data_IF_081664517529
#
_entry.id   IF_081664517529
#
_cell.length_a   1.000
_cell.length_b   1.000
_cell.length_c   1.000
_cell.angle_alpha   90.00
_cell.angle_beta   90.00
_cell.angle_gamma   90.00
#
_symmetry.space_group_name_H-M   'P 1'
#
loop_
_entity.id
_entity.type
_entity.pdbx_description
1 polymer ?
#
# COMPACT_ATOMS: atom_id res chain seq x y z
N UNK A 1 33.54 14.59 7.20
CA UNK A 1 32.36 15.57 6.29
C UNK A 1 30.88 14.84 6.63
N UNK A 2 30.65 15.64 7.31
CA UNK A 2 28.52 15.04 7.89
C UNK A 2 27.80 15.17 6.60
N UNK A 3 27.18 14.08 6.09
CA UNK A 3 26.41 13.89 5.20
C UNK A 3 25.04 14.65 5.58
N UNK A 4 24.69 15.33 4.93
CA UNK A 4 23.49 16.71 5.29
C UNK A 4 22.34 15.86 4.84
N UNK A 5 21.79 15.17 5.78
CA UNK A 5 20.68 14.27 5.71
C UNK A 5 19.14 15.33 4.72
N UNK A 6 19.26 15.17 3.34
CA UNK A 6 18.21 16.07 2.30
C UNK A 6 17.47 15.51 3.19
N UNK A 7 16.32 16.72 4.01
CA UNK A 7 14.91 16.32 4.98
C UNK A 7 13.88 16.50 3.33
N UNK A 8 13.72 15.64 2.63
CA UNK A 8 12.27 15.15 1.63
C UNK A 8 11.34 15.81 2.35
N UNK A 9 10.40 17.31 2.26
CA UNK A 9 9.68 17.01 2.52
C UNK A 9 8.58 16.73 1.83
N UNK A 10 7.86 15.24 2.43
CA UNK A 10 6.73 14.29 1.13
C UNK A 10 5.62 15.62 0.90
N UNK A 11 5.22 15.70 -0.40
CA UNK A 11 4.05 16.80 -0.86
C UNK A 11 3.11 15.35 -1.00
N UNK A 12 1.97 15.63 -0.21
CA UNK A 12 0.36 15.52 -0.78
C UNK A 12 0.29 16.15 -1.75
N UNK A 13 0.03 16.10 -3.11
CA UNK A 13 -1.40 16.75 -3.94
C UNK A 13 -2.27 16.09 -4.06
N UNK A 14 -3.81 17.09 -3.49
CA UNK A 14 -4.96 15.83 -3.26
C UNK A 14 -5.33 17.12 -4.52
N UNK A 15 -6.56 16.14 -5.12
CA UNK A 15 -6.94 16.65 -6.21
C UNK A 15 -7.89 17.88 -5.70
N UNK A 16 -7.64 18.98 -5.85
CA UNK A 16 -8.44 19.72 -5.40
C UNK A 16 -9.77 19.70 -5.72
N UNK A 17 -10.76 19.26 -6.08
CA UNK A 17 -12.54 18.45 -6.37
C UNK A 17 -12.43 17.75 -4.89
N UNK A 18 -11.52 16.93 -4.07
CA UNK A 18 -11.48 15.92 -3.46
C UNK A 18 -11.49 15.87 -2.14
N UNK A 19 -11.26 17.04 -1.41
CA UNK A 19 -10.57 17.37 -0.41
C UNK A 19 -9.76 16.66 0.66
N UNK A 20 -10.06 16.88 1.26
CA UNK A 20 -8.28 16.66 2.81
C UNK A 20 -7.90 15.04 2.47
N UNK A 21 -8.62 13.96 2.21
CA UNK A 21 -8.33 12.51 2.20
C UNK A 21 -7.81 12.15 3.63
N UNK A 22 -8.59 12.95 4.71
CA UNK A 22 -7.91 12.38 6.35
C UNK A 22 -8.11 11.28 6.58
N UNK A 23 -9.12 10.06 5.96
CA UNK A 23 -9.15 8.49 5.96
C UNK A 23 -7.51 7.70 5.52
N UNK A 24 -7.43 8.15 4.92
CA UNK A 24 -6.18 7.62 3.75
C UNK A 24 -4.76 8.49 4.83
N UNK A 25 -4.82 9.44 5.22
CA UNK A 25 -3.60 10.44 6.45
C UNK A 25 -3.75 8.91 7.56
N UNK A 26 -4.58 8.83 8.06
CA UNK A 26 -4.88 7.89 9.27
C UNK A 26 -4.38 6.08 9.15
N UNK A 27 -4.26 5.79 8.00
CA UNK A 27 -3.72 4.68 7.49
C UNK A 27 -2.37 4.60 7.38
N UNK A 28 -1.99 6.09 6.57
CA UNK A 28 -0.17 6.13 6.06
C UNK A 28 0.26 6.46 7.06
N UNK A 29 -0.29 6.73 8.60
CA UNK A 29 0.13 6.91 9.51
C UNK A 29 -0.16 5.84 10.51
N UNK A 30 -0.88 4.91 10.37
CA UNK A 30 -0.68 3.37 11.22
C UNK A 30 0.65 2.55 10.40
N UNK A 31 0.72 2.61 9.00
CA UNK A 31 1.81 1.98 8.67
C UNK A 31 3.03 3.02 8.99
N UNK A 32 3.36 3.97 9.00
CA UNK A 32 4.40 4.64 9.64
C UNK A 32 5.08 4.29 10.69
N UNK A 33 3.44 4.08 11.81
CA UNK A 33 3.84 4.16 13.23
C UNK A 33 3.89 2.24 13.51
N UNK A 34 3.91 1.62 12.25
CA UNK A 34 3.59 0.21 12.73
C UNK A 34 2.55 -0.79 13.80
N UNK A 35 1.56 0.37 13.78
CA UNK A 35 0.16 0.17 14.41
C UNK A 35 -0.65 -1.05 13.21
N UNK A 36 -0.45 -2.14 13.92
CA UNK A 36 -1.06 -3.36 12.93
C UNK A 36 -2.75 -3.53 13.76
N UNK A 37 -2.97 -2.89 14.59
CA UNK A 37 -4.39 -2.56 14.86
C UNK A 37 -5.06 -1.92 14.17
N UNK A 38 -4.71 -0.64 14.02
CA UNK A 38 -4.83 0.27 13.64
C UNK A 38 -4.90 -0.05 11.54
N UNK A 39 -4.17 -0.75 11.39
CA UNK A 39 -3.97 -1.14 9.75
C UNK A 39 -5.44 -2.37 9.49
N UNK A 40 -5.24 -2.95 10.13
CA UNK A 40 -6.32 -3.89 10.69
C UNK A 40 -7.86 -3.49 10.62
N UNK A 41 -8.25 -2.31 11.10
CA UNK A 41 -9.35 -1.42 11.42
C UNK A 41 -9.74 -0.68 9.90
N UNK A 42 -8.80 -0.67 9.04
CA UNK A 42 -8.99 -0.05 7.77
C UNK A 42 -9.49 -0.63 6.85
N UNK A 43 -9.42 -2.39 7.36
CA UNK A 43 -9.06 -3.22 5.68
C UNK A 43 -10.59 -3.82 5.25
N UNK A 44 -10.70 -3.98 4.17
CA UNK A 44 -12.26 -4.46 3.65
C UNK A 44 -12.20 -5.82 4.19
N UNK A 45 -13.42 -6.56 3.96
CA UNK A 45 -13.74 -7.94 4.34
C UNK A 45 -12.57 -9.08 3.63
N UNK A 46 -12.29 -8.51 2.58
CA UNK A 46 -11.41 -9.89 1.61
C UNK A 46 -10.31 -8.23 1.50
N UNK A 47 -9.06 -8.78 1.31
CA UNK A 47 -7.95 -8.27 1.05
C UNK A 47 -6.85 -8.90 0.11
N UNK A 48 -6.65 -8.23 -1.31
CA UNK A 48 -5.95 -8.98 -2.49
C UNK A 48 -4.76 -8.43 -2.14
N UNK A 49 -3.50 -9.36 -2.05
CA UNK A 49 -1.97 -9.09 -2.50
C UNK A 49 -1.80 -9.39 -3.74
N UNK A 50 -0.99 -8.82 -4.38
CA UNK A 50 -0.72 -8.88 -5.18
C UNK A 50 1.54 -8.97 -5.78
N UNK A 51 1.96 -9.35 -6.68
CA UNK A 51 2.84 -8.67 -7.22
C UNK A 51 3.18 -8.51 -9.00
N UNK A 52 2.76 -7.20 -9.08
CA UNK A 52 2.63 -6.84 -10.21
C UNK A 52 1.37 -7.20 -11.30
N UNK A 53 1.02 -8.18 -12.06
CA UNK A 53 -0.36 -8.62 -12.47
C UNK A 53 -0.58 -9.83 -11.74
N UNK A 54 0.39 -10.54 -11.42
CA UNK A 54 -0.41 -11.64 -10.60
C UNK A 54 -0.71 -11.57 -9.07
N UNK A 55 -2.39 -11.78 -8.51
CA UNK A 55 -2.76 -11.89 -6.91
C UNK A 55 -2.31 -13.50 -6.22
N UNK A 56 -1.23 -13.10 -5.25
CA UNK A 56 -0.34 -13.83 -4.27
C UNK A 56 -0.85 -14.32 -3.24
N UNK A 57 -1.45 -13.37 -2.37
CA UNK A 57 -2.40 -13.40 -1.29
C UNK A 57 -3.95 -12.98 -1.28
N UNK A 58 -4.72 -13.92 -0.54
CA UNK A 58 -6.09 -13.42 -0.40
C UNK A 58 -6.07 -13.50 1.29
N UNK A 59 -6.61 -12.65 1.89
CA UNK A 59 -6.65 -12.30 3.40
C UNK A 59 -8.15 -11.28 3.71
N UNK A 60 -8.66 -12.28 4.72
CA UNK A 60 -9.91 -12.38 5.16
C UNK A 60 -10.30 -12.17 6.55
N UNK A 61 -11.01 -11.00 6.83
CA UNK A 61 -11.29 -10.63 8.14
C UNK A 61 -11.69 -11.61 8.85
N UNK A 62 -12.43 -12.44 8.75
CA UNK A 62 -13.14 -13.90 9.13
C UNK A 62 -11.67 -14.50 10.09
N UNK A 63 -10.86 -14.95 8.93
CA UNK A 63 -9.35 -15.49 9.63
C UNK A 63 -8.48 -14.93 10.22
N UNK A 64 -9.40 -13.43 10.60
CA UNK A 64 -8.03 -12.32 11.65
C UNK A 64 -6.87 -11.83 10.32
N UNK A 65 -7.03 -11.68 9.04
CA UNK A 65 -6.17 -11.90 8.16
C UNK A 65 -4.98 -12.54 8.25
N UNK A 66 -4.86 -13.51 8.95
CA UNK A 66 -3.80 -14.74 8.91
C UNK A 66 -3.92 -15.34 7.58
N UNK A 67 -2.74 -15.86 7.02
CA UNK A 67 -2.44 -16.34 6.42
C UNK A 67 -2.43 -18.00 6.78
N UNK A 68 -2.97 -19.20 6.79
CA UNK A 68 -3.26 -20.11 7.80
C UNK A 68 -1.68 -21.36 6.80
N UNK A 69 -1.71 -21.40 5.71
CA UNK A 69 -0.61 -22.63 5.05
C UNK A 69 0.82 -22.33 5.69
N UNK A 70 1.47 -20.80 6.09
CA UNK A 70 2.96 -20.38 6.24
C UNK A 70 2.75 -19.33 7.52
N UNK A 71 1.66 -19.57 8.52
CA UNK A 71 1.54 -18.76 9.42
C UNK A 71 1.96 -17.40 9.31
N UNK A 72 1.38 -16.57 8.88
CA UNK A 72 1.41 -15.04 9.04
C UNK A 72 0.23 -14.08 9.18
N UNK A 73 0.59 -12.83 9.36
CA UNK A 73 -0.41 -11.66 9.18
C UNK A 73 -0.26 -10.97 8.05
N UNK A 74 -1.35 -10.54 7.57
CA UNK A 74 -1.51 -9.66 6.62
C UNK A 74 -0.33 -8.44 7.01
N UNK A 75 -0.36 -8.11 8.24
CA UNK A 75 0.34 -6.63 8.43
C UNK A 75 2.03 -7.10 8.92
N UNK A 76 2.45 -8.11 8.48
CA UNK A 76 3.86 -8.79 7.59
C UNK A 76 4.77 -8.33 6.74
N UNK A 77 3.40 -7.46 6.11
CA UNK A 77 3.31 -7.14 4.45
C UNK A 77 3.79 -5.94 4.31
N UNK A 78 3.35 -5.32 5.86
CA UNK A 78 3.06 -3.69 5.73
C UNK A 78 4.57 -2.86 6.31
N UNK A 79 4.92 -3.40 6.86
CA UNK A 79 6.19 -2.90 7.98
C UNK A 79 7.47 -2.83 7.71
N UNK A 80 8.22 -4.14 7.16
CA UNK A 80 9.28 -4.58 6.97
C UNK A 80 9.87 -4.87 5.61
N UNK A 81 10.73 -4.65 5.02
CA UNK A 81 10.92 -4.73 3.91
C UNK A 81 11.58 -6.03 3.67
N UNK A 82 12.79 -6.67 4.75
CA UNK A 82 13.19 -8.09 4.48
C UNK A 82 11.89 -8.75 5.23
N UNK A 83 10.99 -8.62 5.68
CA UNK A 83 9.98 -9.60 6.11
C UNK A 83 9.01 -9.78 4.78
N UNK A 84 8.50 -8.65 4.24
CA UNK A 84 7.44 -8.63 3.23
C UNK A 84 8.34 -9.54 2.12
N UNK A 85 9.78 -9.49 1.52
CA UNK A 85 10.01 -10.65 0.77
C UNK A 85 10.40 -11.47 0.78
N UNK A 86 10.36 -11.80 2.47
CA UNK A 86 10.48 -13.22 2.83
C UNK A 86 8.82 -13.92 2.99
N UNK A 87 7.96 -13.43 2.75
CA UNK A 87 6.46 -13.66 2.86
C UNK A 87 6.29 -14.33 1.22
N UNK A 88 6.90 -13.38 0.23
CA UNK A 88 6.65 -13.21 -1.25
C UNK A 88 7.43 -14.23 -1.53
N UNK A 89 8.39 -14.73 -1.20
CA UNK A 89 9.75 -15.83 -2.12
C UNK A 89 8.49 -17.03 -1.39
N UNK A 90 7.59 -17.22 -0.07
CA UNK A 90 7.04 -18.17 0.42
C UNK A 90 5.99 -18.49 0.02
N UNK A 91 5.26 -17.42 -0.62
CA UNK A 91 4.28 -17.59 -1.50
C UNK A 91 4.30 -17.98 -2.82
N UNK A 92 5.23 -17.45 -3.22
CA UNK A 92 6.00 -18.22 -4.81
C UNK A 92 6.19 -19.74 -5.02
N UNK A 93 6.64 -19.98 -3.56
CA UNK A 93 7.65 -21.23 -3.35
C UNK A 93 8.90 -21.52 -4.11
N UNK A 94 9.53 -20.16 -3.64
CA UNK A 94 10.94 -20.09 -4.30
C UNK A 94 11.90 -19.65 -3.27
N UNK A 95 13.30 -19.73 -3.25
CA UNK A 95 14.34 -19.55 -2.38
C UNK A 95 15.12 -18.43 -2.64
N UNK A 96 14.36 -17.76 -3.96
CA UNK A 96 14.90 -16.38 -4.60
C UNK A 96 13.91 -15.41 -3.73
N UNK A 97 15.00 -14.44 -3.03
CA UNK A 97 13.94 -13.36 -2.66
C UNK A 97 14.59 -12.34 -3.63
N UNK A 98 13.56 -11.41 -4.27
CA UNK A 98 14.07 -10.45 -5.15
C UNK A 98 13.89 -9.31 -4.45
N UNK A 99 15.53 -8.55 -3.97
CA UNK A 99 15.62 -7.12 -3.13
C UNK A 99 14.47 -5.58 -3.91
N UNK A 100 14.45 -5.94 -4.90
CA UNK A 100 13.42 -4.62 -5.54
C UNK A 100 11.83 -4.32 -4.84
N UNK A 101 11.49 -5.69 -4.04
CA UNK A 101 10.23 -5.37 -3.38
C UNK A 101 10.87 -4.76 -2.26
N UNK A 102 9.62 -3.65 -2.18
CA UNK A 102 9.62 -2.73 -0.91
C UNK A 102 8.53 -2.68 0.22
N UNK A 103 8.70 -2.96 1.18
CA UNK A 103 7.67 -2.92 2.44
C UNK A 103 6.59 -1.36 2.23
N UNK A 104 5.60 -1.56 2.27
CA UNK A 104 4.58 -0.22 2.12
C UNK A 104 5.23 1.04 3.40
N UNK A 105 5.71 0.54 4.49
CA UNK A 105 6.49 1.68 4.86
C UNK A 105 7.72 1.95 4.80
N UNK A 106 8.74 1.10 4.71
CA UNK A 106 9.97 1.54 3.97
C UNK A 106 9.13 2.65 2.04
N UNK A 107 8.60 2.11 1.64
CA UNK A 107 8.20 2.63 1.02
C UNK A 107 8.19 4.59 1.09
N UNK A 108 6.94 4.44 2.10
CA UNK A 108 6.45 5.97 2.23
C UNK A 108 7.69 6.65 3.00
N UNK A 109 8.65 6.41 3.86
CA UNK A 109 9.54 7.14 4.02
C UNK A 109 10.88 7.33 2.88
N UNK A 110 10.82 6.90 1.89
CA UNK A 110 11.38 7.16 1.36
C UNK A 110 10.86 7.58 -0.15
N UNK A 111 9.73 7.80 -0.41
CA UNK A 111 8.84 8.09 -1.48
C UNK A 111 8.98 9.79 -1.47
N UNK A 112 9.42 10.47 -2.79
CA UNK A 112 9.10 12.11 -2.48
C UNK A 112 7.49 12.24 -3.00
N UNK A 113 7.28 11.75 -3.42
CA UNK A 113 5.47 12.21 -3.99
C UNK A 113 4.61 10.98 -3.14
N UNK A 114 3.59 11.07 -3.42
CA UNK A 114 2.23 10.33 -3.08
C UNK A 114 1.28 10.81 -3.90
N UNK A 115 0.69 10.27 -4.59
CA UNK A 115 -0.30 10.64 -5.58
C UNK A 115 -1.76 9.59 -5.14
N UNK A 116 -2.82 11.03 -4.94
CA UNK A 116 -3.98 10.31 -5.27
C UNK A 116 -5.05 10.22 -6.19
N UNK A 117 -5.58 9.29 -6.93
CA UNK A 117 -6.18 9.15 -7.98
C UNK A 117 -7.95 8.63 -7.64
N UNK A 118 -8.18 9.28 -7.85
CA UNK A 118 -10.34 8.42 -7.94
C UNK A 118 -10.57 7.95 -9.15
N UNK A 119 -10.84 6.82 -9.14
CA UNK A 119 -11.57 6.48 -10.19
C UNK A 119 -13.56 5.94 -10.17
N UNK A 120 -13.93 6.56 -10.95
CA UNK A 120 -15.17 5.85 -11.36
C UNK A 120 -15.49 4.62 -11.45
N UNK A 121 -16.71 4.09 -11.11
CA UNK A 121 -16.91 2.77 -10.95
C UNK A 121 -17.87 2.28 -11.45
N UNK A 122 -17.85 1.99 -12.97
CA UNK A 122 -18.59 1.58 -13.81
C UNK A 122 -19.44 2.45 -14.49
N UNK A 123 -20.46 1.87 -15.41
CA UNK A 123 -21.66 2.56 -16.35
C UNK A 123 -22.75 2.39 -15.72
N UNK A 124 -22.74 1.86 -14.59
CA UNK A 124 -24.19 2.20 -13.44
C UNK A 124 -24.39 3.07 -12.45
N UNK A 125 -23.43 4.11 -12.33
CA UNK A 125 -23.75 5.28 -11.28
C UNK A 125 -23.37 4.58 -10.01
N UNK A 126 -23.23 3.75 -9.15
CA UNK A 126 -23.63 2.91 -8.12
C UNK A 126 -22.06 2.46 -7.70
N UNK A 127 -20.95 3.34 -7.40
CA UNK A 127 -20.05 3.72 -6.01
C UNK A 127 -18.86 2.67 -6.59
N UNK A 128 -18.24 2.92 -7.14
CA UNK A 128 -16.87 2.37 -6.62
C UNK A 128 -15.62 3.89 -6.84
N UNK A 129 -15.38 4.45 -5.43
CA UNK A 129 -14.44 5.54 -5.80
C UNK A 129 -13.06 5.01 -4.96
N UNK A 130 -12.75 4.20 -6.19
CA UNK A 130 -11.05 3.89 -6.09
C UNK A 130 -9.74 4.73 -5.88
N UNK A 131 -9.65 4.63 -4.87
CA UNK A 131 -8.49 5.68 -4.47
C UNK A 131 -6.84 4.98 -4.56
N UNK A 132 -6.53 5.28 -5.38
CA UNK A 132 -5.04 4.80 -5.73
C UNK A 132 -4.04 5.92 -4.57
N UNK A 133 -3.12 4.90 -4.18
CA UNK A 133 -2.43 5.77 -3.71
C UNK A 133 -0.69 5.03 -4.27
N UNK A 134 -0.26 5.78 -4.70
CA UNK A 134 0.90 5.53 -5.53
C UNK A 134 1.96 6.55 -5.32
N UNK A 135 3.02 5.99 -6.19
CA UNK A 135 4.32 7.32 -5.54
C UNK A 135 5.81 6.64 -5.75
N UNK A 136 6.37 7.29 -6.60
CA UNK A 136 7.55 7.41 -7.15
C UNK A 136 8.65 7.43 -6.34
N UNK A 137 9.19 5.90 -6.00
CA UNK A 137 10.57 5.93 -5.24
C UNK A 137 12.18 6.15 -5.88
N UNK A 138 12.72 7.16 -5.48
CA UNK A 138 14.08 7.80 -6.33
C UNK A 138 15.02 6.86 -5.99
N UNK A 139 15.32 6.17 -6.68
CA UNK A 139 17.13 5.80 -7.18
C UNK A 139 17.56 6.63 -6.99
N UNK A 140 18.77 6.98 -6.05
CA UNK A 140 19.63 8.26 -6.96
C UNK A 140 20.78 7.46 -7.49
N UNK A 141 20.82 6.34 -7.90
CA UNK A 141 21.84 5.74 -8.76
C UNK A 141 21.02 5.46 -10.11
N UNK A 142 19.89 5.56 -10.37
CA UNK A 142 18.81 5.26 -11.65
C UNK A 142 18.06 6.14 -12.37
N UNK A 143 18.65 7.37 -12.62
CA UNK A 143 17.92 8.24 -13.39
C UNK A 143 16.97 8.42 -14.50
N UNK A 144 16.57 7.10 -14.57
CA UNK A 144 15.88 6.86 -16.14
C UNK A 144 14.63 5.15 -15.42
N UNK A 145 14.38 5.34 -14.55
CA UNK A 145 13.04 4.15 -14.35
C UNK A 145 11.88 5.31 -13.45
N UNK A 146 10.95 5.60 -13.34
CA UNK A 146 9.51 5.69 -12.52
C UNK A 146 9.26 4.48 -12.64
N UNK A 147 9.35 3.27 -11.85
CA UNK A 147 8.94 2.13 -11.20
C UNK A 147 7.60 2.52 -10.44
N UNK A 148 6.30 2.21 -11.14
CA UNK A 148 5.78 1.65 -9.88
C UNK A 148 5.58 0.81 -9.12
N UNK A 149 5.55 1.18 -7.55
CA UNK A 149 6.14 0.50 -6.67
C UNK A 149 5.53 -0.26 -5.63
N UNK A 150 4.11 0.67 -5.46
CA UNK A 150 3.16 0.56 -4.77
C UNK A 150 1.93 0.77 -4.68
N UNK A 151 0.73 -0.09 -4.99
CA UNK A 151 -0.19 0.49 -5.26
C UNK A 151 -1.57 0.22 -4.18
N UNK A 152 -2.22 0.89 -3.68
CA UNK A 152 -3.21 0.28 -2.72
C UNK A 152 -4.43 1.25 -3.25
N UNK A 153 -5.07 0.37 -2.92
CA UNK A 153 -6.95 0.58 -3.74
C UNK A 153 -7.52 0.36 -2.69
N UNK A 154 -8.45 1.19 -2.49
CA UNK A 154 -9.02 1.11 -1.15
C UNK A 154 -11.07 1.19 -2.35
N UNK A 155 -11.85 1.05 -1.45
CA UNK A 155 -13.18 0.85 -1.88
C UNK A 155 -13.83 2.16 -1.00
N UNK A 156 -14.24 3.00 -0.84
CA UNK A 156 -15.22 3.98 -0.37
C UNK A 156 -16.85 3.71 -0.37
N UNK A 157 -17.46 2.92 0.02
CA UNK A 157 -19.15 2.66 -0.24
C UNK A 157 -20.05 4.01 0.21
N UNK A 158 -19.88 4.82 0.71
CA UNK A 158 -20.42 6.12 1.12
C UNK A 158 -20.11 7.49 0.59
N UNK A 159 -18.80 7.36 -0.28
CA UNK A 159 -18.07 8.24 -0.91
C UNK A 159 -16.92 8.48 -0.43
N UNK A 160 -16.12 9.30 -1.01
CA UNK A 160 -14.71 9.99 -0.56
C UNK A 160 -14.42 10.21 0.49
N UNK A 161 -15.40 11.00 0.95
CA UNK A 161 -15.06 12.16 2.18
C UNK A 161 -15.64 11.01 3.57
N UNK A 162 -15.79 9.65 3.50
CA UNK A 162 -16.37 9.07 4.46
C UNK A 162 -15.43 7.62 4.65
N UNK A 163 -15.72 6.57 5.61
CA UNK A 163 -14.76 5.47 5.61
C UNK A 163 -14.74 4.87 4.15
N UNK A 164 -13.44 4.05 4.02
CA UNK A 164 -12.63 3.81 2.89
C UNK A 164 -12.35 2.62 3.33
N UNK A 165 -12.34 1.83 2.44
CA UNK A 165 -12.10 0.29 3.18
C UNK A 165 -10.47 -0.29 1.91
N UNK A 166 -9.47 -1.05 2.79
CA UNK A 166 -8.06 -1.56 1.56
C UNK A 166 -9.09 -2.48 1.20
N UNK A 167 -8.78 -2.78 -0.28
CA UNK A 167 -9.53 -3.88 -0.78
C UNK A 167 -8.50 -4.58 -1.27
N UNK A 168 -7.30 -4.06 -1.97
CA UNK A 168 -6.18 -4.21 -2.55
C UNK A 168 -4.83 -3.63 -2.86
N UNK A 169 -3.97 -4.42 -2.50
CA UNK A 169 -2.53 -3.58 -2.82
C UNK A 169 -1.23 -4.62 -3.60
N UNK A 170 -0.72 -3.65 -4.44
CA UNK A 170 0.62 -4.53 -5.41
C UNK A 170 1.56 -3.92 -5.27
N UNK A 171 2.45 -4.90 -4.97
CA UNK A 171 3.98 -4.27 -5.03
C UNK A 171 4.33 -4.69 -6.29
N UNK A 172 5.76 -3.87 -6.68
CA UNK A 172 6.11 -4.64 -7.99
C UNK A 172 7.98 -4.91 -7.66
#
# INVERSE_FOLDING_TARGET
MSKAKMKISQEIIPDKVLGEGKYFRDFLTAIKNQDCKSVLSVLDDTVYFSTGERTDGIFRRKDRFFEEKHKFLICDLFFETRTLQKKIAILFDTNQIEPSFVSPRDWLEKSMEIRFITMEGGSNGDEVNIVFLGGRYFHPEDHFRNSRDLDFMFRCPSGFQKKCYLYSFTVY
#
